data_IF_191920889223
#
_entry.id   IF_191920889223
#
_cell.length_a   1.000
_cell.length_b   1.000
_cell.length_c   1.000
_cell.angle_alpha   90.00
_cell.angle_beta   90.00
_cell.angle_gamma   90.00
#
_symmetry.space_group_name_H-M   'P 1'
#
loop_
_entity.id
_entity.type
_entity.pdbx_description
1 polymer ?
#
# COMPACT_ATOMS: atom_id res chain seq x y z
N UNK A 1 9.09 -6.56 -7.06
CA UNK A 1 10.17 -6.84 -7.44
C UNK A 1 11.12 -8.03 -6.99
N UNK A 2 11.45 -8.86 -8.10
CA UNK A 2 12.16 -10.17 -7.19
C UNK A 2 13.21 -10.07 -6.79
N UNK A 3 12.81 -10.55 -5.41
CA UNK A 3 14.90 -10.82 -4.99
C UNK A 3 16.01 -10.93 -5.47
N UNK A 4 17.45 -10.35 -5.52
CA UNK A 4 18.48 -10.76 -6.36
C UNK A 4 19.54 -11.37 -4.97
N UNK A 5 19.03 -11.48 -4.03
CA UNK A 5 19.95 -11.73 -3.08
C UNK A 5 19.32 -11.43 -2.04
N UNK A 6 19.76 -11.73 -0.50
CA UNK A 6 20.10 -11.04 0.27
C UNK A 6 21.38 -10.87 1.25
N UNK A 7 21.48 -9.77 2.32
CA UNK A 7 22.50 -8.98 2.86
C UNK A 7 22.14 -8.52 4.09
N UNK A 8 23.18 -8.58 5.23
CA UNK A 8 22.77 -8.01 6.70
C UNK A 8 23.74 -6.39 6.02
N UNK A 9 23.31 -5.96 6.95
CA UNK A 9 24.08 -4.53 7.57
C UNK A 9 23.69 -3.92 8.64
N UNK A 10 24.52 -4.28 9.48
CA UNK A 10 24.65 -3.83 11.02
C UNK A 10 24.03 -2.61 11.57
N UNK A 11 24.76 -0.99 10.65
CA UNK A 11 24.26 -0.01 11.14
C UNK A 11 23.00 0.25 10.52
N UNK A 12 22.33 -0.16 9.52
CA UNK A 12 21.35 0.29 8.89
C UNK A 12 20.21 -0.53 9.50
N UNK A 13 20.47 -2.01 9.88
CA UNK A 13 19.39 -2.55 11.32
C UNK A 13 19.05 -1.67 12.36
N UNK A 14 19.76 -0.44 12.77
CA UNK A 14 19.67 0.19 13.79
C UNK A 14 18.34 1.22 13.77
N UNK A 15 17.86 1.41 12.44
CA UNK A 15 16.56 2.61 12.08
C UNK A 15 15.83 1.36 12.41
N UNK A 16 14.58 2.43 13.36
CA UNK A 16 13.23 2.09 13.21
C UNK A 16 11.90 2.10 12.18
N UNK A 17 11.44 1.35 12.18
CA UNK A 17 10.57 2.02 11.20
C UNK A 17 9.41 2.45 11.66
N UNK A 18 8.91 2.92 10.41
CA UNK A 18 7.94 4.19 10.40
C UNK A 18 7.00 4.23 8.75
N UNK A 19 5.30 3.85 9.04
CA UNK A 19 4.50 3.76 7.72
C UNK A 19 4.29 5.19 6.88
N UNK A 20 5.10 6.15 7.33
CA UNK A 20 5.85 6.97 6.87
C UNK A 20 6.99 7.46 7.48
N UNK A 21 8.10 6.84 6.30
CA UNK A 21 8.93 7.19 6.76
C UNK A 21 9.86 8.46 6.52
N UNK A 22 10.93 8.97 7.38
CA UNK A 22 11.47 10.21 6.53
C UNK A 22 12.76 9.77 5.70
N UNK A 23 13.33 8.93 5.78
CA UNK A 23 14.16 8.16 5.06
C UNK A 23 14.04 7.07 3.92
N UNK A 24 14.61 6.89 2.44
CA UNK A 24 14.22 5.63 2.16
C UNK A 24 15.99 4.62 2.27
N UNK A 25 15.72 3.20 1.73
CA UNK A 25 16.88 2.42 1.60
C UNK A 25 17.12 2.44 0.18
N UNK A 26 17.99 3.06 -0.51
CA UNK A 26 18.73 2.52 -1.82
C UNK A 26 19.70 1.81 -2.05
N UNK A 27 19.79 0.58 -2.70
CA UNK A 27 20.72 -0.14 -3.03
C UNK A 27 21.48 0.19 -4.29
N UNK A 28 22.94 0.60 -3.90
CA UNK A 28 24.08 0.27 -5.49
C UNK A 28 24.71 -1.17 -5.20
N UNK A 29 24.27 -1.90 -5.95
CA UNK A 29 25.24 -3.08 -5.97
C UNK A 29 24.77 -3.68 -4.82
N UNK A 30 26.09 -4.10 -3.72
CA UNK A 30 26.08 -4.35 -2.55
C UNK A 30 26.40 -2.77 -1.25
N UNK A 31 25.81 -1.86 -1.70
CA UNK A 31 26.93 -1.03 -1.13
C UNK A 31 24.82 -0.78 -0.65
N UNK A 32 24.66 -0.54 0.52
CA UNK A 32 22.91 0.64 1.38
C UNK A 32 23.74 1.78 0.82
N UNK A 33 22.82 2.54 1.09
CA UNK A 33 22.46 3.95 0.96
C UNK A 33 21.12 4.43 1.57
N UNK A 34 21.24 5.09 2.99
CA UNK A 34 20.25 5.69 3.67
C UNK A 34 19.88 7.05 3.55
N UNK A 35 18.83 7.67 2.65
CA UNK A 35 18.73 8.98 2.15
C UNK A 35 17.54 9.46 2.49
N UNK A 36 17.20 10.47 2.98
CA UNK A 36 16.76 11.17 3.10
C UNK A 36 15.59 11.99 2.63
N UNK A 37 14.65 11.83 2.88
CA UNK A 37 13.37 12.18 1.54
C UNK A 37 11.98 13.52 1.95
N UNK A 38 13.04 14.25 3.16
CA UNK A 38 12.03 15.36 3.67
C UNK A 38 13.40 15.80 4.65
N UNK A 39 13.33 17.10 4.98
CA UNK A 39 14.14 17.54 5.91
C UNK A 39 13.64 17.26 7.60
N UNK A 40 15.08 16.78 8.60
CA UNK A 40 14.97 16.29 9.38
C UNK A 40 15.67 16.80 10.13
N UNK A 41 14.93 17.21 11.29
CA UNK A 41 15.87 18.49 12.35
C UNK A 41 16.75 17.69 13.56
N UNK A 42 17.25 18.91 14.14
CA UNK A 42 18.01 17.98 15.14
C UNK A 42 17.26 17.27 15.91
N UNK A 43 17.70 16.07 16.61
CA UNK A 43 16.95 15.02 17.48
C UNK A 43 15.79 14.54 17.14
N UNK A 44 15.48 14.32 15.72
CA UNK A 44 14.27 13.86 15.12
C UNK A 44 15.17 12.54 14.33
N UNK A 45 14.26 11.36 15.12
CA UNK A 45 14.84 10.16 14.84
C UNK A 45 14.21 10.02 13.40
N UNK A 46 15.63 8.72 13.04
CA UNK A 46 15.59 8.53 11.49
C UNK A 46 14.95 7.34 11.30
N UNK A 47 13.99 7.16 10.56
CA UNK A 47 12.96 6.33 10.35
C UNK A 47 13.04 5.35 9.13
N UNK A 48 13.12 4.10 8.46
CA UNK A 48 12.82 3.20 7.30
C UNK A 48 11.81 2.88 7.59
N UNK A 49 11.14 2.00 6.07
CA UNK A 49 10.13 1.60 5.84
C UNK A 49 10.61 0.27 6.27
N UNK A 50 9.95 -0.80 6.33
CA UNK A 50 10.19 -2.47 6.50
C UNK A 50 8.60 -2.89 5.72
N UNK A 51 7.31 -2.60 5.28
CA UNK A 51 6.44 -3.18 4.65
C UNK A 51 6.29 -2.85 3.18
N UNK A 52 5.39 -3.18 2.43
CA UNK A 52 4.67 -2.46 1.54
C UNK A 52 4.01 -1.21 2.13
N UNK A 53 4.28 -0.23 1.31
CA UNK A 53 3.37 0.95 1.65
C UNK A 53 2.25 1.12 0.93
N UNK A 54 1.75 0.34 -0.24
CA UNK A 54 0.59 0.23 -1.02
C UNK A 54 -0.12 -0.37 -0.40
N UNK A 55 0.14 -1.44 0.55
CA UNK A 55 -0.91 -2.14 1.51
C UNK A 55 -1.53 -1.62 2.67
N UNK A 56 -2.97 -1.96 2.95
CA UNK A 56 -3.92 -0.95 4.30
C UNK A 56 -2.88 -1.61 5.48
N UNK A 57 -3.30 -0.16 6.31
CA UNK A 57 -2.75 -0.51 7.70
C UNK A 57 -2.94 -1.42 8.63
N UNK A 58 -3.98 -1.84 8.28
CA UNK A 58 -3.93 -3.63 8.87
C UNK A 58 -3.25 -4.95 8.49
N UNK A 59 -3.05 -4.63 7.12
CA UNK A 59 -1.72 -5.35 6.73
C UNK A 59 -0.47 -5.05 7.24
N UNK A 60 -0.03 -4.05 6.95
CA UNK A 60 1.28 -3.53 7.44
C UNK A 60 1.53 -3.74 8.65
N UNK A 61 0.73 -3.81 9.93
CA UNK A 61 0.97 -4.11 11.31
C UNK A 61 0.36 -5.26 11.61
N UNK A 62 -0.17 -6.16 11.13
CA UNK A 62 0.11 -7.93 11.33
C UNK A 62 1.11 -7.98 10.56
N UNK A 63 1.84 -7.62 9.55
CA UNK A 63 3.12 -7.89 8.90
C UNK A 63 4.18 -7.88 9.75
N UNK A 64 4.37 -6.69 10.27
CA UNK A 64 5.34 -6.24 11.44
C UNK A 64 5.06 -6.79 12.67
N UNK A 65 4.37 -6.93 12.68
CA UNK A 65 3.89 -8.03 14.08
C UNK A 65 4.63 -9.42 13.75
N UNK A 66 4.39 -9.93 13.17
CA UNK A 66 4.53 -11.61 12.71
C UNK A 66 5.69 -11.57 12.58
N UNK A 67 6.64 -10.79 11.54
CA UNK A 67 7.86 -10.51 11.33
C UNK A 67 9.24 -9.92 12.26
N UNK A 68 8.88 -9.00 12.84
CA UNK A 68 9.25 -8.05 13.97
C UNK A 68 9.12 -8.21 15.37
N UNK A 69 7.54 -8.29 15.35
CA UNK A 69 7.46 -8.76 17.10
C UNK A 69 7.03 -7.00 17.51
N UNK A 70 6.58 -6.67 16.62
CA UNK A 70 5.83 -5.06 17.28
C UNK A 70 4.41 -4.62 16.36
N UNK A 71 3.83 -3.79 17.39
CA UNK A 71 2.75 -3.12 16.76
C UNK A 71 3.20 -1.80 16.45
N UNK A 72 3.08 -1.23 15.44
CA UNK A 72 3.48 0.01 14.74
C UNK A 72 2.50 1.03 15.29
N UNK A 73 3.17 2.46 16.17
CA UNK A 73 2.08 3.51 16.23
C UNK A 73 2.49 4.34 15.81
N UNK A 74 3.34 4.11 14.51
CA UNK A 74 3.50 5.76 13.82
C UNK A 74 2.50 6.69 13.43
N UNK A 75 2.44 7.69 13.16
CA UNK A 75 1.20 9.19 13.23
C UNK A 75 0.40 8.51 11.74
N UNK A 76 0.90 7.88 10.68
CA UNK A 76 0.11 7.51 9.62
C UNK A 76 -0.87 6.34 10.21
N UNK A 77 -0.61 5.04 11.32
CA UNK A 77 -0.73 4.54 11.88
C UNK A 77 -2.17 4.37 12.28
N UNK A 78 -1.73 5.87 13.67
CA UNK A 78 -2.73 6.29 14.33
C UNK A 78 -3.71 6.87 13.86
N UNK A 79 -3.60 8.11 12.90
CA UNK A 79 -4.64 8.92 11.75
C UNK A 79 -5.68 8.00 11.72
N UNK A 80 -5.32 6.48 11.10
CA UNK A 80 -6.37 5.39 10.02
C UNK A 80 -6.67 4.69 11.56
N UNK A 81 -6.50 4.89 12.19
CA UNK A 81 -7.01 3.73 13.17
C UNK A 81 -8.27 3.87 14.24
N UNK A 82 -9.09 5.54 13.44
CA UNK A 82 -10.50 6.10 14.29
C UNK A 82 -11.24 5.06 13.36
N UNK A 83 -12.40 5.11 12.94
CA UNK A 83 -13.33 4.82 11.77
C UNK A 83 -13.98 6.52 11.14
N UNK A 84 -13.61 7.08 12.05
CA UNK A 84 -13.23 8.57 11.34
C UNK A 84 -12.66 8.41 10.03
N UNK A 85 -11.74 7.80 9.38
CA UNK A 85 -11.05 7.98 8.52
C UNK A 85 -10.53 7.00 8.01
N UNK A 86 -10.89 6.84 6.56
CA UNK A 86 -11.01 5.29 5.58
C UNK A 86 -9.28 5.90 5.16
N UNK A 87 -8.16 4.16 5.27
CA UNK A 87 -7.56 4.06 4.56
C UNK A 87 -7.56 3.99 3.34
N UNK A 88 -6.76 5.17 2.65
CA UNK A 88 -7.13 5.10 0.95
C UNK A 88 -6.27 4.06 0.14
N UNK A 89 -5.80 3.28 0.75
CA UNK A 89 -5.28 1.84 0.02
C UNK A 89 -6.07 0.76 0.13
N UNK A 90 -7.32 0.95 0.82
CA UNK A 90 -8.54 0.13 0.98
C UNK A 90 -9.89 0.25 0.50
N UNK A 91 -10.25 1.84 0.44
CA UNK A 91 -10.94 2.93 0.06
C UNK A 91 -11.48 2.48 -1.15
N UNK A 92 -12.71 2.77 -1.71
CA UNK A 92 -13.42 2.85 -2.91
C UNK A 92 -13.68 4.30 -2.93
N UNK A 93 -13.13 4.98 -4.47
CA UNK A 93 -13.63 6.43 -4.63
C UNK A 93 -14.99 6.75 -4.74
N UNK A 94 -15.79 7.65 -4.26
CA UNK A 94 -17.23 8.22 -4.89
C UNK A 94 -17.35 8.31 -6.76
N UNK A 95 -18.73 7.74 -6.75
CA UNK A 95 -18.57 7.77 -8.38
C UNK A 95 -19.57 8.80 -8.72
N UNK A 96 -20.04 9.83 -7.44
CA UNK A 96 -20.61 10.97 -8.06
C UNK A 96 -19.25 11.53 -8.47
N UNK A 97 -19.81 12.81 -9.46
CA UNK A 97 -18.51 13.60 -10.60
C UNK A 97 -18.19 14.64 -9.46
N UNK A 98 -19.12 15.39 -8.80
CA UNK A 98 -18.75 16.17 -7.59
C UNK A 98 -18.20 15.60 -6.30
N UNK A 99 -18.35 14.35 -6.06
CA UNK A 99 -17.77 14.00 -4.65
C UNK A 99 -16.84 13.36 -5.11
N UNK A 100 -15.14 13.27 -4.39
CA UNK A 100 -14.45 12.70 -4.45
C UNK A 100 -13.74 11.58 -2.90
N UNK A 101 -15.14 11.62 -1.91
CA UNK A 101 -15.15 11.05 -1.08
C UNK A 101 -14.79 9.24 -0.53
N UNK A 102 -13.79 9.28 -0.01
CA UNK A 102 -13.32 7.48 0.91
C UNK A 102 -14.63 7.47 1.47
N UNK A 103 -15.18 5.77 0.55
CA UNK A 103 -16.40 4.67 1.16
C UNK A 103 -15.42 3.60 1.90
N UNK A 104 -15.41 3.06 2.76
CA UNK A 104 -15.23 1.87 2.97
C UNK A 104 -15.71 1.04 2.16
N UNK A 105 -14.60 -0.25 2.14
CA UNK A 105 -15.35 -1.49 1.79
C UNK A 105 -16.33 -1.94 2.13
N UNK A 106 -17.06 -2.82 1.56
CA UNK A 106 -18.22 -4.08 2.53
C UNK A 106 -17.40 -4.82 3.18
N UNK A 107 -17.65 -4.45 4.32
CA UNK A 107 -17.12 -5.89 5.18
C UNK A 107 -17.18 -6.98 5.46
N UNK A 108 -18.33 -7.60 4.44
CA UNK A 108 -18.37 -8.84 4.44
C UNK A 108 -18.50 -8.83 2.76
N UNK A 109 -17.26 -10.16 2.53
CA UNK A 109 -17.37 -10.96 1.67
C UNK A 109 -17.67 -12.52 1.25
N UNK A 110 -18.71 -12.19 1.95
CA UNK A 110 -19.92 -13.32 1.95
C UNK A 110 -19.95 -13.89 0.47
N UNK A 111 -20.03 -15.72 0.97
CA UNK A 111 -19.81 -16.50 -0.21
C UNK A 111 -21.57 -16.59 -1.26
N UNK A 112 -21.41 -16.44 -2.26
CA UNK A 112 -22.46 -16.17 -2.81
C UNK A 112 -23.31 -14.68 -2.89
N UNK A 113 -22.90 -13.37 -2.14
CA UNK A 113 -22.94 -12.48 -2.60
C UNK A 113 -23.20 -12.38 -3.94
N UNK A 114 -24.11 -11.53 -4.92
CA UNK A 114 -24.35 -11.14 -5.97
C UNK A 114 -23.93 -9.67 -6.32
N UNK A 115 -24.49 -9.10 -5.31
CA UNK A 115 -24.28 -7.43 -5.22
C UNK A 115 -23.62 -6.79 -4.15
N UNK A 116 -22.60 -6.37 -4.42
CA UNK A 116 -22.23 -5.39 -2.79
C UNK A 116 -22.47 -3.71 -3.00
N UNK A 117 -23.45 -3.27 -2.35
CA UNK A 117 -23.79 -1.90 -1.63
C UNK A 117 -23.17 -0.95 -0.68
N UNK A 118 -22.75 0.04 -1.34
CA UNK A 118 -22.12 0.89 -0.25
C UNK A 118 -22.82 2.30 -0.86
N UNK A 119 -22.70 3.13 0.33
CA UNK A 119 -23.77 5.11 0.41
C UNK A 119 -22.46 5.59 0.73
N UNK A 120 -22.05 6.26 0.38
CA UNK A 120 -21.19 7.65 0.46
C UNK A 120 -21.51 8.41 1.78
N UNK A 121 -20.91 8.53 2.73
CA UNK A 121 -21.48 9.18 3.64
C UNK A 121 -21.60 10.52 3.46
N UNK A 122 -20.52 11.40 2.20
CA UNK A 122 -20.76 12.99 2.15
C UNK A 122 -22.00 13.44 1.53
N UNK A 123 -22.34 12.18 -0.11
CA UNK A 123 -23.48 12.96 -0.96
C UNK A 123 -23.89 11.80 -1.16
N UNK A 124 -24.17 11.00 -0.16
CA UNK A 124 -25.62 9.89 -0.20
C UNK A 124 -25.70 9.24 -1.31
N UNK A 125 -25.28 9.07 -2.26
CA UNK A 125 -25.26 8.55 -3.41
C UNK A 125 -24.34 6.66 -3.06
N UNK A 126 -25.33 5.71 -3.74
CA UNK A 126 -25.46 4.67 -3.57
C UNK A 126 -24.21 3.92 -4.31
N UNK A 127 -23.45 3.20 -4.14
CA UNK A 127 -22.51 2.73 -5.05
C UNK A 127 -22.91 1.49 -5.51
N UNK A 128 -22.83 0.25 -6.58
CA UNK A 128 -23.51 -0.50 -6.73
C UNK A 128 -22.39 -1.41 -7.25
N UNK A 129 -21.87 -2.19 -6.79
CA UNK A 129 -20.87 -3.26 -7.47
C UNK A 129 -21.25 -4.82 -7.89
N UNK A 130 -21.27 -4.85 -9.12
CA UNK A 130 -21.68 -6.46 -9.32
C UNK A 130 -20.51 -7.59 -9.30
N UNK A 131 -20.67 -8.37 -8.85
CA UNK A 131 -19.94 -8.89 -8.51
C UNK A 131 -18.93 -9.79 -9.68
N UNK A 132 -19.88 -10.15 -10.42
CA UNK A 132 -19.22 -10.50 -11.82
C UNK A 132 -18.95 -10.09 -12.83
N UNK A 133 -18.97 -8.62 -12.67
CA UNK A 133 -18.57 -7.34 -13.33
C UNK A 133 -17.07 -7.10 -12.73
N UNK A 134 -16.80 -7.26 -11.39
CA UNK A 134 -15.84 -7.30 -10.83
C UNK A 134 -14.89 -8.09 -11.38
N UNK A 135 -15.18 -9.38 -11.32
CA UNK A 135 -14.60 -10.69 -11.32
C UNK A 135 -14.07 -10.63 -12.66
N UNK A 136 -14.88 -10.03 -13.60
CA UNK A 136 -14.81 -9.95 -14.94
C UNK A 136 -13.58 -9.26 -15.27
N UNK A 137 -13.53 -7.71 -14.58
CA UNK A 137 -12.47 -6.50 -14.95
C UNK A 137 -10.95 -7.33 -14.22
N UNK A 138 -11.33 -8.10 -13.07
CA UNK A 138 -10.18 -8.44 -12.18
C UNK A 138 -9.54 -9.34 -12.91
N UNK A 139 -10.06 -10.19 -13.97
CA UNK A 139 -9.24 -11.31 -14.94
C UNK A 139 -8.45 -10.72 -16.13
N UNK A 140 -9.52 -9.35 -16.71
CA UNK A 140 -8.76 -8.67 -17.66
C UNK A 140 -7.79 -8.18 -16.60
N UNK A 141 -7.77 -7.45 -15.97
CA UNK A 141 -6.20 -6.38 -15.31
C UNK A 141 -5.17 -7.72 -14.72
N UNK A 142 -5.55 -9.05 -14.36
CA UNK A 142 -4.38 -10.10 -14.46
C UNK A 142 -3.75 -10.33 -15.91
N UNK A 143 -4.94 -10.89 -16.73
CA UNK A 143 -4.47 -11.07 -18.34
C UNK A 143 -3.03 -10.02 -18.80
N UNK A 144 -3.66 -8.50 -18.45
CA UNK A 144 -2.87 -7.84 -18.60
C UNK A 144 -1.57 -7.45 -18.29
N UNK A 145 -1.80 -7.70 -16.96
CA UNK A 145 -0.37 -7.80 -15.97
C UNK A 145 0.65 -8.92 -16.63
N UNK A 146 -0.02 -10.17 -17.11
CA UNK A 146 1.05 -11.17 -17.06
C UNK A 146 1.14 -10.38 -18.71
N UNK A 147 0.83 -9.90 -19.41
CA UNK A 147 0.93 -9.43 -21.08
C UNK A 147 2.08 -8.70 -20.47
N UNK A 148 1.91 -7.50 -19.43
CA UNK A 148 3.41 -6.71 -19.28
C UNK A 148 4.44 -7.40 -18.96
N UNK A 149 4.18 -8.20 -17.93
CA UNK A 149 5.60 -9.35 -17.25
C UNK A 149 6.31 -9.70 -18.61
N UNK A 150 5.39 -10.32 -19.95
CA UNK A 150 5.78 -11.11 -21.09
C UNK A 150 6.67 -10.05 -21.45
N UNK A 151 6.23 -8.87 -22.00
CA UNK A 151 7.03 -7.69 -22.37
C UNK A 151 8.13 -6.85 -22.00
N UNK A 152 7.91 -7.10 -20.61
CA UNK A 152 8.99 -6.43 -19.97
C UNK A 152 10.36 -7.77 -19.74
N UNK A 153 9.97 -8.65 -19.97
CA UNK A 153 11.01 -10.12 -20.22
C UNK A 153 11.98 -9.99 -21.29
N UNK A 154 10.61 -9.78 -22.13
CA UNK A 154 11.64 -9.69 -23.85
C UNK A 154 11.97 -8.43 -24.27
N UNK A 155 12.32 -7.77 -23.21
CA UNK A 155 13.12 -6.05 -23.26
C UNK A 155 12.35 -5.25 -23.77
N UNK A 156 11.31 -5.01 -23.92
CA UNK A 156 10.30 -4.39 -25.24
C UNK A 156 9.40 -3.39 -23.87
N UNK A 157 9.92 -3.47 -22.79
CA UNK A 157 9.43 -1.80 -21.62
C UNK A 157 10.77 -0.80 -21.62
N UNK A 158 10.49 0.55 -22.06
CA UNK A 158 11.03 1.60 -21.45
C UNK A 158 11.82 1.53 -20.12
N UNK A 159 12.93 0.88 -19.75
CA UNK A 159 13.65 1.00 -18.25
C UNK A 159 13.41 2.35 -18.48
N UNK A 160 12.35 2.61 -17.21
CA UNK A 160 12.35 3.52 -16.13
C UNK A 160 13.17 3.49 -15.02
N UNK A 161 14.15 3.89 -15.21
CA UNK A 161 15.35 3.84 -14.60
C UNK A 161 15.35 5.63 -14.30
N UNK A 162 14.70 5.78 -12.70
CA UNK A 162 15.36 7.00 -11.88
C UNK A 162 16.86 7.17 -12.03
#
# INVERSE_FOLDING_TARGET
MIPNGAAIYPNASLFNHSCRPNCIVVFERTKLMVRSIEPIMKDQEITINYTDLSQPGEERRKELQDRYFFLCRCGLCEYYKSKSHVDPRSALRCQNSTCSNAIEPPESLELGVEEYVSTCSVCSKELRYDVADVEKKLSMALELYDKGNKLRDKGKIITCIY
#
